data_IF_785713111777
#
_entry.id   IF_785713111777
#
_cell.length_a   1.000
_cell.length_b   1.000
_cell.length_c   1.000
_cell.angle_alpha   90.00
_cell.angle_beta   90.00
_cell.angle_gamma   90.00
#
_symmetry.space_group_name_H-M   'P 1'
#
loop_
_entity.id
_entity.type
_entity.pdbx_description
1 polymer ?
#
# COMPACT_ATOMS: atom_id res chain seq x y z
N UNK A 1 -8.08 -99.69 49.38
CA UNK A 1 -8.16 -98.47 49.49
C UNK A 1 -6.65 -97.72 49.68
N UNK A 2 -6.89 -96.80 48.41
CA UNK A 2 -5.52 -95.98 48.24
C UNK A 2 -4.85 -95.10 49.39
N UNK A 3 -4.03 -95.12 49.78
CA UNK A 3 -3.00 -94.12 50.49
C UNK A 3 -2.46 -93.55 49.69
N UNK A 4 -3.21 -92.21 49.17
CA UNK A 4 -2.08 -91.04 48.44
C UNK A 4 -1.53 -90.43 49.46
N UNK A 5 -0.21 -90.48 49.46
CA UNK A 5 0.79 -89.88 50.61
C UNK A 5 0.81 -88.62 49.07
N UNK A 6 0.66 -87.25 49.73
CA UNK A 6 0.63 -85.90 49.24
C UNK A 6 2.04 -85.63 49.56
N UNK A 7 3.27 -86.66 48.65
CA UNK A 7 4.09 -85.72 48.81
C UNK A 7 3.94 -84.43 48.20
N UNK A 8 4.85 -83.44 49.22
CA UNK A 8 4.81 -81.96 48.70
C UNK A 8 6.43 -81.56 47.67
N UNK A 9 6.59 -82.39 46.75
CA UNK A 9 7.48 -81.94 46.39
C UNK A 9 7.46 -80.36 45.63
N UNK A 10 8.60 -79.82 46.29
CA UNK A 10 8.77 -78.67 45.65
C UNK A 10 9.32 -78.86 44.16
N UNK A 11 8.86 -78.07 43.71
CA UNK A 11 9.22 -78.23 42.07
C UNK A 11 10.66 -77.73 41.89
N UNK A 12 11.43 -78.48 41.06
CA UNK A 12 12.99 -78.44 41.18
C UNK A 12 13.02 -77.02 40.81
N UNK A 13 13.45 -76.45 42.18
CA UNK A 13 13.60 -74.66 41.71
C UNK A 13 14.77 -74.15 40.81
N UNK A 14 14.36 -73.63 39.61
CA UNK A 14 15.69 -73.55 38.81
C UNK A 14 16.64 -72.79 39.52
N UNK A 15 17.99 -73.10 39.45
CA UNK A 15 19.12 -72.94 39.64
C UNK A 15 19.58 -71.17 39.49
N UNK A 16 19.20 -70.10 39.93
CA UNK A 16 19.31 -68.95 39.65
C UNK A 16 20.87 -68.42 39.04
N UNK A 17 21.77 -69.07 39.32
CA UNK A 17 22.94 -69.43 38.88
C UNK A 17 23.07 -69.77 36.92
N UNK A 18 22.23 -69.82 36.53
CA UNK A 18 21.97 -70.47 35.49
C UNK A 18 21.34 -70.21 34.26
N UNK A 19 20.36 -68.65 35.20
CA UNK A 19 19.88 -67.79 34.26
C UNK A 19 20.87 -67.02 33.60
N UNK A 20 20.57 -67.24 32.04
CA UNK A 20 21.34 -66.29 31.36
C UNK A 20 21.61 -64.77 31.91
N UNK A 21 22.53 -64.56 32.01
CA UNK A 21 22.48 -62.68 32.49
C UNK A 21 21.86 -61.85 30.91
N UNK A 22 20.91 -61.20 31.81
CA UNK A 22 20.40 -60.58 30.45
C UNK A 22 21.38 -59.52 29.58
N UNK A 23 20.95 -59.53 28.44
CA UNK A 23 21.98 -58.68 28.14
C UNK A 23 21.72 -57.31 28.32
N UNK A 24 22.71 -56.43 28.75
CA UNK A 24 22.49 -55.00 28.85
C UNK A 24 21.50 -54.41 28.24
N UNK A 25 20.39 -53.84 28.04
CA UNK A 25 19.20 -52.56 27.61
C UNK A 25 20.24 -51.42 27.31
N UNK A 26 20.90 -51.81 25.84
CA UNK A 26 21.44 -50.50 25.50
C UNK A 26 21.29 -49.28 25.57
N UNK A 27 20.87 -48.41 26.44
CA UNK A 27 21.02 -47.21 26.38
C UNK A 27 22.11 -46.40 25.47
N UNK A 28 21.15 -46.49 24.56
CA UNK A 28 22.17 -45.89 23.44
C UNK A 28 21.96 -44.26 23.84
N UNK A 29 22.41 -44.13 24.40
CA UNK A 29 23.33 -42.35 24.43
C UNK A 29 23.02 -41.85 23.63
N UNK A 30 21.91 -40.78 22.49
CA UNK A 30 21.74 -40.51 21.31
C UNK A 30 22.83 -39.53 20.78
N UNK A 31 23.65 -40.36 20.06
CA UNK A 31 25.55 -39.50 19.92
C UNK A 31 25.01 -38.18 19.06
N UNK A 32 25.23 -37.27 20.13
CA UNK A 32 25.09 -35.63 19.93
C UNK A 32 25.88 -34.86 18.70
N UNK A 33 26.48 -35.99 17.78
CA UNK A 33 27.51 -35.20 17.13
C UNK A 33 26.86 -34.50 15.73
N UNK A 34 25.41 -35.46 15.57
CA UNK A 34 24.73 -34.33 14.50
C UNK A 34 24.63 -32.84 14.78
N UNK A 35 24.04 -32.88 15.70
CA UNK A 35 23.60 -31.39 16.70
C UNK A 35 24.78 -29.91 15.58
N UNK A 36 25.99 -29.89 15.75
CA UNK A 36 26.68 -29.50 15.16
C UNK A 36 26.60 -29.00 13.88
N UNK A 37 26.67 -29.86 12.82
CA UNK A 37 26.02 -30.61 11.50
C UNK A 37 24.58 -29.35 11.33
N UNK A 38 23.59 -29.92 12.23
CA UNK A 38 22.13 -29.14 12.32
C UNK A 38 22.12 -27.62 12.54
N UNK A 39 23.05 -27.39 13.25
CA UNK A 39 23.38 -26.03 13.79
C UNK A 39 24.16 -25.03 12.61
N UNK A 40 24.70 -25.95 11.93
CA UNK A 40 24.81 -25.71 10.72
C UNK A 40 24.22 -24.97 9.32
N UNK A 41 23.61 -25.96 9.19
CA UNK A 41 22.88 -25.77 8.89
C UNK A 41 21.61 -24.99 8.59
N UNK A 42 21.44 -25.23 10.14
CA UNK A 42 20.02 -23.95 10.45
C UNK A 42 20.45 -22.62 9.93
N UNK A 43 21.47 -22.02 10.56
CA UNK A 43 22.32 -21.04 10.42
C UNK A 43 22.30 -20.48 9.39
N UNK A 44 22.85 -21.11 8.37
CA UNK A 44 23.14 -21.29 6.79
C UNK A 44 21.56 -20.94 6.12
N UNK A 45 20.53 -22.15 6.49
CA UNK A 45 19.71 -21.61 5.85
C UNK A 45 18.92 -20.09 6.23
N UNK A 46 18.85 -19.57 7.12
CA UNK A 46 18.61 -18.47 7.47
C UNK A 46 19.38 -17.42 7.10
N UNK A 47 20.57 -17.54 6.77
CA UNK A 47 21.88 -16.91 6.13
C UNK A 47 20.99 -16.23 4.90
N UNK A 48 20.86 -17.60 4.13
CA UNK A 48 20.89 -17.36 2.93
C UNK A 48 19.25 -16.77 2.82
N UNK A 49 18.14 -17.18 3.28
CA UNK A 49 16.90 -16.30 3.17
C UNK A 49 16.59 -14.90 3.20
N UNK A 50 17.31 -14.87 4.83
CA UNK A 50 17.59 -13.37 4.65
C UNK A 50 18.80 -12.88 4.08
N UNK A 51 19.85 -13.34 3.24
CA UNK A 51 20.28 -12.23 2.12
C UNK A 51 19.23 -12.50 1.01
N UNK A 52 18.93 -13.29 0.35
CA UNK A 52 17.63 -13.27 -0.53
C UNK A 52 16.91 -12.31 -0.38
N UNK A 53 15.97 -11.88 0.75
CA UNK A 53 14.91 -10.79 1.22
C UNK A 53 15.63 -9.64 0.86
N UNK A 54 16.95 -9.14 1.72
CA UNK A 54 18.09 -8.08 1.75
C UNK A 54 17.78 -7.68 -0.19
N UNK A 55 18.41 -8.85 -1.18
CA UNK A 55 18.96 -8.78 -2.27
C UNK A 55 17.91 -8.06 -2.86
N UNK A 56 16.63 -9.07 -2.97
CA UNK A 56 15.85 -8.64 -3.19
C UNK A 56 15.01 -7.34 -3.58
N UNK A 57 14.91 -6.70 -1.98
CA UNK A 57 14.07 -5.41 -1.45
C UNK A 57 15.17 -4.20 -2.15
N UNK A 58 16.30 -4.33 -2.20
CA UNK A 58 17.55 -3.43 -2.84
C UNK A 58 17.45 -3.10 -4.04
N UNK A 59 16.92 -4.18 -5.20
CA UNK A 59 16.91 -4.22 -6.15
C UNK A 59 16.16 -3.39 -6.57
N UNK A 60 15.05 -2.75 -5.78
CA UNK A 60 14.49 -1.69 -6.53
C UNK A 60 14.73 0.34 -6.28
N UNK A 61 16.07 -0.03 -5.43
CA UNK A 61 17.21 1.09 -5.25
C UNK A 61 17.77 0.92 -6.28
N UNK A 62 18.36 0.07 -6.90
CA UNK A 62 19.20 0.06 -8.44
C UNK A 62 18.51 0.07 -9.22
N UNK A 63 17.52 -0.08 -9.37
CA UNK A 63 16.37 0.19 -10.81
C UNK A 63 15.60 1.36 -10.96
N UNK A 64 15.10 2.28 -9.42
CA UNK A 64 14.86 3.44 -9.28
C UNK A 64 16.22 4.19 -9.35
N UNK A 65 17.20 4.37 -10.42
CA UNK A 65 18.06 5.45 -10.50
C UNK A 65 17.86 6.68 -9.26
N UNK A 66 19.01 6.63 -8.41
CA UNK A 66 18.98 7.92 -8.06
C UNK A 66 18.55 9.29 -8.78
N UNK A 67 18.29 9.31 -9.95
CA UNK A 67 17.13 10.76 -10.52
C UNK A 67 15.91 10.69 -9.34
N UNK A 68 15.91 11.54 -8.86
CA UNK A 68 14.80 12.44 -8.36
C UNK A 68 13.35 12.58 -9.58
N UNK A 69 12.55 11.72 -9.24
CA UNK A 69 11.43 12.04 -10.26
C UNK A 69 11.00 13.22 -9.96
N UNK A 70 11.12 13.39 -11.67
CA UNK A 70 11.24 15.60 -12.08
C UNK A 70 9.43 15.49 -11.86
N UNK A 71 10.05 16.97 -10.74
CA UNK A 71 8.55 17.33 -10.32
C UNK A 71 8.20 18.27 -11.50
N UNK A 72 7.19 17.80 -12.11
CA UNK A 72 6.78 18.45 -13.05
C UNK A 72 5.65 19.93 -12.55
N UNK A 73 5.80 21.04 -12.51
CA UNK A 73 5.35 22.32 -12.07
C UNK A 73 4.38 22.73 -13.20
N UNK A 74 3.14 22.98 -12.98
CA UNK A 74 2.45 23.80 -13.58
C UNK A 74 2.78 25.10 -13.92
N UNK A 75 2.58 25.43 -14.87
CA UNK A 75 3.04 27.18 -15.28
C UNK A 75 2.11 27.64 -14.64
N UNK A 76 2.18 29.52 -13.39
CA UNK A 76 1.55 29.76 -12.88
C UNK A 76 1.35 31.09 -13.37
N UNK A 77 1.98 30.97 -15.22
CA UNK A 77 1.54 32.28 -15.27
C UNK A 77 -0.04 32.24 -15.79
N UNK A 78 -0.89 33.70 -15.75
CA UNK A 78 -2.19 33.77 -16.03
C UNK A 78 -2.45 33.50 -17.21
N UNK A 79 -3.29 32.56 -17.16
CA UNK A 79 -3.97 31.81 -18.78
C UNK A 79 -4.79 32.70 -19.61
N UNK A 80 -4.96 34.08 -19.15
CA UNK A 80 -5.47 35.64 -19.45
C UNK A 80 -5.38 36.37 -18.51
N UNK A 81 -4.69 36.99 -19.73
CA UNK A 81 -4.42 38.29 -19.14
C UNK A 81 -5.03 40.02 -19.74
N UNK A 82 -5.68 40.70 -19.01
CA UNK A 82 -6.48 41.68 -19.92
C UNK A 82 -5.74 42.75 -20.88
N UNK A 83 -5.96 42.71 -21.87
CA UNK A 83 -5.49 43.45 -22.67
C UNK A 83 -4.96 44.98 -21.96
N UNK A 84 -3.55 45.86 -22.57
CA UNK A 84 -3.65 46.53 -21.98
C UNK A 84 -4.09 48.04 -22.38
N UNK A 85 -4.88 47.45 -23.60
CA UNK A 85 -5.57 48.47 -24.68
C UNK A 85 -7.09 47.56 -24.70
N UNK A 86 -7.73 47.39 -23.67
CA UNK A 86 -9.44 46.89 -23.88
C UNK A 86 -9.99 46.80 -25.29
N UNK A 87 -9.36 47.33 -25.94
CA UNK A 87 -10.72 48.25 -27.54
C UNK A 87 -11.33 49.24 -26.60
N UNK A 88 -12.48 49.30 -27.91
CA UNK A 88 -13.55 50.63 -27.55
C UNK A 88 -13.50 51.68 -28.09
N UNK A 89 -15.11 52.39 -28.67
CA UNK A 89 -14.85 53.54 -29.32
C UNK A 89 -14.91 54.75 -28.41
N UNK A 90 -13.55 55.19 -28.34
CA UNK A 90 -13.30 56.59 -27.50
C UNK A 90 -14.08 57.85 -28.08
N UNK A 91 -15.47 57.83 -27.23
CA UNK A 91 -16.32 59.02 -27.76
C UNK A 91 -15.66 60.21 -27.31
N UNK A 92 -15.27 61.18 -28.13
CA UNK A 92 -15.02 62.44 -27.79
C UNK A 92 -16.25 63.38 -27.36
N UNK A 93 -15.21 64.35 -26.43
CA UNK A 93 -16.50 65.14 -25.95
C UNK A 93 -17.43 64.52 -24.66
N UNK A 94 -17.39 63.43 -24.48
CA UNK A 94 -18.33 62.53 -23.09
C UNK A 94 -18.68 64.04 -22.31
N UNK A 95 -17.41 64.68 -21.90
CA UNK A 95 -17.90 65.31 -20.56
C UNK A 95 -18.35 67.26 -20.62
N UNK A 96 -19.17 67.43 -21.91
CA UNK A 96 -19.97 68.59 -23.05
C UNK A 96 -20.90 68.78 -21.58
N UNK A 97 -20.95 69.50 -21.09
CA UNK A 97 -21.51 70.47 -20.08
C UNK A 97 -23.74 69.98 -20.69
N UNK A 98 -23.66 70.18 -21.96
CA UNK A 98 -24.51 70.10 -22.72
C UNK A 98 -25.34 68.66 -22.56
N UNK A 99 -24.53 67.54 -22.32
CA UNK A 99 -25.09 66.22 -21.91
C UNK A 99 -25.45 66.43 -20.65
N UNK A 100 -24.49 66.67 -19.26
CA UNK A 100 -24.73 66.71 -18.29
C UNK A 100 -26.13 67.67 -17.79
N UNK A 101 -26.44 68.32 -18.65
CA UNK A 101 -27.31 68.95 -18.25
C UNK A 101 -28.63 68.51 -19.05
N UNK A 102 -28.58 67.80 -20.05
CA UNK A 102 -29.74 66.76 -20.52
C UNK A 102 -29.62 65.08 -19.61
N UNK A 103 -28.79 65.06 -19.21
CA UNK A 103 -28.99 63.68 -17.68
C UNK A 103 -29.31 64.48 -16.53
N UNK A 104 -29.27 65.55 -16.26
CA UNK A 104 -29.80 66.12 -15.60
C UNK A 104 -31.12 66.50 -14.74
N UNK A 105 -31.44 67.47 -16.79
CA UNK A 105 -33.07 67.58 -16.79
C UNK A 105 -34.10 66.29 -17.25
N UNK A 106 -33.58 65.53 -17.66
CA UNK A 106 -34.55 64.10 -17.81
C UNK A 106 -33.54 62.84 -17.81
N UNK A 107 -33.80 61.83 -16.82
CA UNK A 107 -32.63 61.07 -16.57
C UNK A 107 -33.49 59.91 -17.49
N UNK A 108 -34.78 59.87 -17.20
CA UNK A 108 -35.53 59.09 -17.26
C UNK A 108 -35.68 58.80 -19.30
N UNK A 109 -35.13 59.70 -20.20
CA UNK A 109 -35.51 59.79 -21.15
C UNK A 109 -33.74 60.11 -22.09
N UNK A 110 -33.21 59.32 -21.43
CA UNK A 110 -31.54 58.66 -22.03
C UNK A 110 -32.17 57.12 -22.27
N UNK A 111 -32.91 56.03 -20.96
CA UNK A 111 -33.51 55.20 -20.90
C UNK A 111 -34.59 55.01 -22.27
N UNK A 112 -34.24 55.43 -23.81
CA UNK A 112 -35.51 55.14 -24.79
C UNK A 112 -35.40 53.75 -24.78
N UNK A 113 -36.40 52.76 -23.82
CA UNK A 113 -36.45 51.34 -24.53
C UNK A 113 -36.81 51.18 -25.78
N UNK A 114 -35.57 50.64 -26.39
CA UNK A 114 -35.96 50.29 -28.06
C UNK A 114 -37.23 49.29 -28.04
N UNK A 115 -38.25 50.38 -28.94
CA UNK A 115 -40.02 49.58 -29.11
C UNK A 115 -39.57 48.55 -29.70
N UNK A 116 -39.13 47.04 -28.78
CA UNK A 116 -39.32 46.14 -29.59
C UNK A 116 -40.84 45.64 -30.67
N UNK A 117 -40.52 45.57 -31.82
CA UNK A 117 -41.18 45.00 -32.59
C UNK A 117 -42.09 43.92 -32.36
N UNK A 118 -43.48 43.94 -32.13
CA UNK A 118 -44.00 42.36 -31.80
C UNK A 118 -43.59 41.45 -32.31
N UNK A 119 -43.25 40.06 -32.36
CA UNK A 119 -42.97 38.92 -32.97
C UNK A 119 -43.83 38.81 -34.03
N UNK A 120 -43.51 38.36 -35.46
CA UNK A 120 -44.29 38.06 -36.14
C UNK A 120 -45.81 36.95 -35.60
N UNK A 121 -46.67 37.09 -35.56
CA UNK A 121 -47.85 35.89 -35.07
C UNK A 121 -47.34 34.65 -35.98
N UNK A 122 -47.48 33.29 -35.32
CA UNK A 122 -46.68 32.32 -35.95
C UNK A 122 -48.50 31.69 -36.41
N UNK A 123 -48.96 31.39 -37.55
CA UNK A 123 -50.06 29.96 -38.29
C UNK A 123 -50.20 29.34 -37.11
N UNK A 124 -51.50 29.03 -37.03
CA UNK A 124 -52.24 27.97 -36.73
C UNK A 124 -52.37 26.81 -37.84
#
# INVERSE_FOLDING_TARGET
MTKFSHDKGEPPMLNDSERPVLPPLNSASPARSGLKIFIFVAVFGLMSVSGLVWFALNQGELIIGNDEVPLVKADTSPIRLKPDNPGGLKVPNQDRLILKNLEMANPSKLEIPEKLIPRPEQPI
#
